data_IF_988584742878
#
_entry.id   IF_988584742878
#
_cell.length_a   1.000
_cell.length_b   1.000
_cell.length_c   1.000
_cell.angle_alpha   90.00
_cell.angle_beta   90.00
_cell.angle_gamma   90.00
#
_symmetry.space_group_name_H-M   'P 1'
#
loop_
_entity.id
_entity.type
_entity.pdbx_description
1 polymer ?
#
# COMPACT_ATOMS: atom_id res chain seq x y z
N UNK A 1 -4.04 15.25 9.51
CA UNK A 1 -4.67 15.92 8.40
C UNK A 1 -5.18 14.77 7.54
N UNK A 2 -5.83 14.40 6.89
CA UNK A 2 -6.09 13.40 5.50
C UNK A 2 -6.19 14.49 4.13
N UNK A 3 -5.52 13.66 3.79
CA UNK A 3 -5.01 14.02 2.34
C UNK A 3 -5.79 13.43 1.32
N UNK A 4 -6.39 13.89 0.25
CA UNK A 4 -6.85 13.06 -0.88
C UNK A 4 -6.61 12.98 -2.13
N UNK A 5 -5.85 12.86 -2.87
CA UNK A 5 -5.02 13.34 -4.25
C UNK A 5 -4.27 12.08 -4.37
N UNK A 6 -3.91 12.34 -6.00
CA UNK A 6 -3.28 11.25 -6.74
C UNK A 6 -1.76 11.92 -6.45
N UNK A 7 -0.87 11.45 -6.11
CA UNK A 7 0.65 11.91 -5.49
C UNK A 7 1.59 10.94 -6.43
N UNK A 8 2.54 11.83 -6.99
CA UNK A 8 3.50 11.02 -8.35
C UNK A 8 5.12 11.70 -7.25
N UNK A 9 6.21 10.67 -6.71
CA UNK A 9 7.11 11.60 -6.58
C UNK A 9 7.69 10.61 -6.66
N UNK A 10 9.50 10.87 -6.28
CA UNK A 10 10.78 9.90 -6.38
C UNK A 10 10.24 9.23 -4.52
N UNK A 11 10.28 9.93 -3.46
CA UNK A 11 10.15 9.11 -2.24
C UNK A 11 9.02 9.95 -1.32
N UNK A 12 8.38 9.19 -0.45
CA UNK A 12 7.46 9.95 0.09
C UNK A 12 7.74 9.56 1.45
N UNK A 13 7.07 9.98 2.38
CA UNK A 13 7.06 9.51 3.58
C UNK A 13 6.02 10.05 4.25
N UNK A 14 4.95 9.21 5.27
CA UNK A 14 3.76 9.08 5.35
C UNK A 14 3.29 9.30 6.86
N UNK A 15 3.05 10.52 7.58
CA UNK A 15 2.82 10.74 9.00
C UNK A 15 1.35 11.00 9.52
N UNK A 16 0.80 10.86 8.51
CA UNK A 16 -0.90 10.56 8.62
C UNK A 16 -1.82 10.23 7.74
N UNK A 17 -2.72 10.66 7.28
CA UNK A 17 -3.81 9.78 6.26
C UNK A 17 -3.96 10.25 5.28
N UNK A 18 -3.12 9.69 4.59
CA UNK A 18 -3.55 9.50 2.63
C UNK A 18 -5.08 8.55 2.15
N UNK A 19 -5.58 9.03 1.38
CA UNK A 19 -6.78 8.27 0.08
C UNK A 19 -6.46 9.08 -0.82
N UNK A 20 -5.93 7.60 -2.09
CA UNK A 20 -6.05 7.92 -2.92
C UNK A 20 -4.79 7.08 -4.04
N UNK A 21 -4.14 7.40 -5.23
CA UNK A 21 -3.56 6.42 -5.56
C UNK A 21 -1.50 6.92 -5.30
N UNK A 22 -0.51 6.46 -5.08
CA UNK A 22 0.23 6.85 -4.39
C UNK A 22 1.49 6.08 -5.54
N UNK A 23 2.53 6.74 -6.08
CA UNK A 23 3.20 6.53 -7.44
C UNK A 23 4.46 7.03 -6.81
N UNK A 24 5.42 6.09 -6.12
CA UNK A 24 6.80 6.50 -5.65
C UNK A 24 7.36 5.75 -6.95
N UNK A 25 8.74 6.26 -7.53
CA UNK A 25 9.72 5.81 -7.96
C UNK A 25 11.05 5.65 -7.18
N UNK A 26 11.29 5.85 -6.09
CA UNK A 26 12.38 5.15 -5.34
C UNK A 26 11.72 4.51 -4.51
N UNK A 27 10.98 5.17 -3.24
CA UNK A 27 10.18 4.42 -1.84
C UNK A 27 8.98 4.86 -1.74
N UNK A 28 8.52 4.43 -0.90
CA UNK A 28 7.61 4.87 0.21
C UNK A 28 7.97 4.40 1.76
N UNK A 29 7.78 5.07 2.44
CA UNK A 29 7.38 5.31 4.13
C UNK A 29 6.27 5.53 4.61
N UNK A 30 5.90 4.74 5.63
CA UNK A 30 4.64 4.73 6.47
C UNK A 30 5.27 4.87 7.64
N UNK A 31 5.41 6.32 8.53
CA UNK A 31 5.76 6.05 10.12
C UNK A 31 4.49 5.86 10.64
N UNK A 32 4.76 5.50 12.06
CA UNK A 32 3.80 4.60 13.14
C UNK A 32 2.87 5.63 13.08
N UNK A 33 2.22 6.98 12.89
CA UNK A 33 0.94 7.09 12.65
C UNK A 33 0.53 6.98 11.43
N UNK A 34 1.05 7.09 10.51
CA UNK A 34 0.63 6.88 9.47
C UNK A 34 -0.15 5.94 8.92
N UNK A 35 -1.78 6.31 7.89
CA UNK A 35 -2.26 5.09 7.64
C UNK A 35 -2.70 5.45 6.10
N UNK A 36 -2.82 4.65 4.98
CA UNK A 36 -2.95 4.83 3.85
C UNK A 36 -4.22 3.22 3.59
N UNK A 37 -4.71 4.34 2.64
CA UNK A 37 -6.36 3.92 1.51
C UNK A 37 -6.32 3.70 0.27
N UNK A 38 -5.95 2.85 -0.73
CA UNK A 38 -5.94 3.27 -1.73
C UNK A 38 -5.26 2.19 -2.96
N UNK A 39 -4.09 2.72 -3.55
CA UNK A 39 -3.25 2.26 -4.47
C UNK A 39 -1.84 2.76 -4.38
N UNK A 40 -0.90 1.97 -3.94
CA UNK A 40 0.52 2.08 -3.82
C UNK A 40 1.13 1.22 -5.11
N UNK A 41 2.23 2.19 -5.52
CA UNK A 41 2.98 1.92 -6.91
C UNK A 41 4.28 2.31 -6.07
N UNK A 42 5.41 1.49 -5.78
CA UNK A 42 6.76 1.67 -5.41
C UNK A 42 7.41 0.44 -5.34
N UNK A 43 8.56 0.93 -5.86
CA UNK A 43 9.45 -0.61 -6.04
C UNK A 43 10.25 -0.67 -4.55
N UNK A 44 9.82 -0.20 -3.50
CA UNK A 44 10.08 -0.07 -2.20
C UNK A 44 9.31 0.54 -0.82
N UNK A 45 8.55 -0.85 -0.39
CA UNK A 45 7.75 0.11 0.60
C UNK A 45 7.99 -0.34 1.55
N UNK A 46 8.47 0.54 2.87
CA UNK A 46 8.42 0.36 4.82
C UNK A 46 7.36 1.01 5.45
N UNK A 47 7.32 0.26 6.01
CA UNK A 47 6.32 0.26 7.27
C UNK A 47 6.92 0.19 8.50
N UNK A 48 6.25 1.61 9.07
CA UNK A 48 7.14 1.20 10.17
C UNK A 48 5.71 0.82 11.46
N UNK A 49 6.44 0.62 12.51
CA UNK A 49 5.06 -0.19 13.67
C UNK A 49 4.59 0.89 14.19
N UNK A 50 2.82 0.15 14.43
CA UNK A 50 1.81 1.07 14.26
C UNK A 50 1.29 2.13 13.52
N UNK A 51 1.85 1.91 12.34
CA UNK A 51 1.58 2.26 10.87
C UNK A 51 0.11 1.02 10.18
N UNK A 52 -0.71 1.82 10.09
CA UNK A 52 -1.99 1.20 9.39
C UNK A 52 -2.16 1.69 7.55
N UNK A 53 -1.96 -0.19 6.76
CA UNK A 53 -1.86 0.03 5.56
C UNK A 53 -3.19 -0.70 4.98
N UNK A 54 -4.37 0.04 4.28
CA UNK A 54 -5.21 -0.60 3.56
C UNK A 54 -5.44 -0.06 2.35
N UNK A 55 -4.46 -1.11 1.89
CA UNK A 55 -3.97 -0.35 -0.47
C UNK A 55 -3.99 -1.70 -0.76
N UNK A 56 -3.91 -1.42 -1.89
CA UNK A 56 -3.33 -2.66 -3.02
C UNK A 56 -2.00 -2.09 -3.14
N UNK A 57 -0.72 -2.78 -3.01
CA UNK A 57 0.63 -2.49 -3.02
C UNK A 57 1.02 -3.36 -4.36
N UNK A 58 1.45 -2.49 -5.24
CA UNK A 58 2.34 -3.39 -6.54
C UNK A 58 3.69 -3.11 -6.01
N UNK A 59 4.53 -4.19 -6.14
CA UNK A 59 6.00 -3.68 -6.22
C UNK A 59 6.51 -4.43 -7.06
N UNK A 60 6.72 -3.97 -7.78
CA UNK A 60 7.92 -3.68 -8.90
C UNK A 60 9.32 -2.93 -9.39
N UNK A 61 10.33 -4.31 -9.67
CA UNK A 61 11.64 -3.29 -10.14
C UNK A 61 11.27 -3.03 -11.55
N UNK A 62 10.72 -3.20 -12.44
CA UNK A 62 10.26 -2.54 -13.93
C UNK A 62 9.06 -1.98 -13.91
N UNK A 63 8.40 -0.89 -13.52
CA UNK A 63 6.63 -0.42 -13.53
C UNK A 63 6.43 -0.92 -14.96
N UNK A 64 5.28 -1.59 -14.97
CA UNK A 64 4.55 -2.50 -15.74
C UNK A 64 3.18 -1.18 -15.87
N UNK A 65 2.60 -1.45 -17.56
CA UNK A 65 1.18 -0.55 -17.51
C UNK A 65 0.26 -1.04 -16.92
N UNK A 66 -0.22 -0.45 -15.44
CA UNK A 66 -0.71 -1.04 -14.90
C UNK A 66 -2.28 -1.83 -15.17
N UNK A 67 -2.43 -3.18 -15.19
CA UNK A 67 -3.68 -4.10 -14.55
C UNK A 67 -4.80 -3.57 -13.69
N UNK A 68 -5.78 -3.45 -12.93
CA UNK A 68 -6.75 -2.96 -12.21
C UNK A 68 -6.01 -4.30 -11.18
N UNK A 69 -5.66 -4.46 -9.85
CA UNK A 69 -5.27 -5.21 -9.03
C UNK A 69 -6.33 -5.95 -8.65
N UNK A 70 -6.48 -7.24 -8.60
CA UNK A 70 -7.87 -7.92 -7.97
C UNK A 70 -7.30 -8.09 -6.61
N UNK A 71 -8.52 -7.54 -5.77
CA UNK A 71 -8.57 -8.12 -4.49
C UNK A 71 -8.94 -9.66 -3.87
N UNK A 72 -7.40 -9.99 -3.60
CA UNK A 72 -7.41 -11.59 -3.12
C UNK A 72 -7.72 -11.79 -1.92
N UNK A 73 -8.84 -11.70 -1.14
CA UNK A 73 -9.16 -12.32 0.23
C UNK A 73 -8.54 -13.68 0.32
N UNK A 74 -6.84 -13.41 0.88
CA UNK A 74 -6.29 -15.22 1.46
C UNK A 74 -6.04 -14.89 2.80
N UNK A 75 -7.45 -15.10 3.69
CA UNK A 75 -7.35 -15.90 4.65
C UNK A 75 -9.13 -16.45 5.61
N UNK A 76 -8.89 -17.68 4.53
CA UNK A 76 -9.46 -18.98 5.07
C UNK A 76 -8.55 -19.68 5.04
N UNK A 77 -7.58 -20.86 6.34
CA UNK A 77 -7.80 -22.26 6.68
C UNK A 77 -9.49 -22.45 7.05
N UNK A 78 -10.01 -23.11 6.26
CA UNK A 78 -11.24 -24.12 6.36
C UNK A 78 -10.44 -25.04 6.65
N UNK A 79 -10.21 -25.11 8.22
CA UNK A 79 -9.57 -26.84 8.76
C UNK A 79 -10.80 -27.45 8.95
N UNK A 80 -11.46 -28.16 7.69
CA UNK A 80 -12.00 -29.09 7.62
C UNK A 80 -11.31 -30.39 8.73
N UNK A 81 -11.54 -30.83 9.56
CA UNK A 81 -11.44 -32.31 10.57
C UNK A 81 -12.42 -33.04 9.94
N UNK A 82 -12.38 -34.19 9.43
CA UNK A 82 -13.45 -35.08 9.75
C UNK A 82 -12.83 -36.02 10.84
N UNK A 83 -13.82 -36.51 11.67
CA UNK A 83 -13.58 -37.79 12.80
C UNK A 83 -13.36 -39.04 12.18
#
# INVERSE_FOLDING_TARGET
GQIEADIKVGTVIIDGQIKGNIQAKERVEIHSKGRVTGTILTPKLVVEEGAFLEANCQTTDKIPPQTPPEKTPKSTPEINQPE
#
